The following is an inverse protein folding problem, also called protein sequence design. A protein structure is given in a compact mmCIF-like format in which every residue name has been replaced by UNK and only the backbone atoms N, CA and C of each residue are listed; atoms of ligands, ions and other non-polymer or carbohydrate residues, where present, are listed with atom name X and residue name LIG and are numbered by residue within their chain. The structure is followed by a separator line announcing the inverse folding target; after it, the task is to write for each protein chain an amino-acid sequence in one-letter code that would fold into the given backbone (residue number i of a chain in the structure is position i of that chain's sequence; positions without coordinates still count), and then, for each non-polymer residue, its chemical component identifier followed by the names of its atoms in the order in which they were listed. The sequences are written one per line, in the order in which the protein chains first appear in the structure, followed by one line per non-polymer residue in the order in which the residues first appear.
data_IF_447446120833
#
_entry.id   IF_447446120833
#
_cell.length_a   1.000
_cell.length_b   1.000
_cell.length_c   1.000
_cell.angle_alpha   90.00
_cell.angle_beta   90.00
_cell.angle_gamma   90.00
#
_symmetry.space_group_name_H-M   'P 1'
#
loop_
_entity.id
_entity.type
_entity.pdbx_description
1 polymer ?
#
# COMPACT_ATOMS: atom_id res chain seq x y z
N UNK A 1 -45.68 18.56 3.06
CA UNK A 1 -45.90 18.01 4.09
C UNK A 1 -44.37 17.92 4.51
N UNK A 2 -44.17 17.98 5.79
CA UNK A 2 -43.07 18.04 6.57
C UNK A 2 -42.07 16.74 6.40
N UNK A 3 -40.42 17.68 6.12
CA UNK A 3 -39.66 16.21 6.10
C UNK A 3 -39.19 15.64 7.51
N UNK A 4 -39.06 14.27 7.57
CA UNK A 4 -38.48 13.41 8.50
C UNK A 4 -37.37 13.13 8.24
N UNK A 5 -36.16 13.62 8.31
CA UNK A 5 -34.86 12.86 7.45
C UNK A 5 -34.01 12.34 9.06
N UNK A 6 -34.74 11.17 9.20
CA UNK A 6 -34.04 10.19 9.82
C UNK A 6 -32.53 10.30 10.74
N UNK A 7 -32.33 10.85 11.53
CA UNK A 7 -31.02 10.81 11.85
C UNK A 7 -30.58 9.91 12.47
N UNK A 8 -29.80 8.84 11.95
CA UNK A 8 -29.23 7.64 12.65
C UNK A 8 -28.24 8.17 12.97
N UNK A 9 -27.68 8.75 14.14
CA UNK A 9 -27.07 8.23 14.87
C UNK A 9 -26.44 7.31 15.04
N UNK A 10 -25.33 7.05 13.79
CA UNK A 10 -24.51 5.78 13.79
C UNK A 10 -23.22 5.71 14.85
N UNK A 11 -23.57 5.02 15.69
CA UNK A 11 -22.57 4.40 16.44
C UNK A 11 -21.33 4.20 15.82
N UNK A 12 -20.37 4.92 16.60
CA UNK A 12 -19.13 4.72 15.77
C UNK A 12 -18.46 3.24 16.17
N UNK A 13 -18.52 1.89 15.36
CA UNK A 13 -17.86 1.31 15.78
C UNK A 13 -16.56 1.22 16.38
N UNK A 14 -16.03 0.68 16.91
CA UNK A 14 -15.09 0.38 17.54
C UNK A 14 -13.91 0.56 16.08
N UNK A 15 -14.18 -0.41 15.38
CA UNK A 15 -13.26 0.02 14.34
C UNK A 15 -12.83 1.12 13.75
N UNK A 16 -14.46 1.75 13.53
CA UNK A 16 -14.36 3.52 12.96
C UNK A 16 -13.91 4.12 13.94
N UNK A 17 -13.80 4.12 15.16
CA UNK A 17 -12.92 5.09 15.94
C UNK A 17 -11.48 4.66 15.54
N UNK A 18 -10.81 3.42 16.13
CA UNK A 18 -9.89 3.19 15.78
C UNK A 18 -9.19 3.31 14.41
N UNK A 19 -10.07 2.83 13.36
CA UNK A 19 -9.70 4.17 12.23
C UNK A 19 -9.09 5.52 11.97
N UNK A 20 -10.31 6.00 12.89
CA UNK A 20 -10.26 7.50 12.79
C UNK A 20 -8.96 8.19 13.32
N UNK A 21 -8.91 7.97 14.53
CA UNK A 21 -7.10 7.72 15.64
C UNK A 21 -6.20 7.34 14.87
N UNK A 22 -6.36 6.12 14.50
CA UNK A 22 -4.93 5.41 13.39
C UNK A 22 -4.43 6.61 12.27
N UNK A 23 -5.66 6.99 11.55
CA UNK A 23 -5.80 7.89 9.93
C UNK A 23 -4.81 9.11 10.70
N UNK A 24 -5.44 9.85 11.86
CA UNK A 24 -5.20 11.21 12.31
C UNK A 24 -3.49 11.04 12.80
N UNK A 25 -3.18 10.29 13.61
CA UNK A 25 -2.00 10.04 14.53
C UNK A 25 -0.94 9.62 13.17
N UNK A 26 -1.37 8.86 12.32
CA UNK A 26 -0.79 8.69 11.42
C UNK A 26 -0.28 9.91 10.05
N UNK A 27 -1.21 10.57 10.46
CA UNK A 27 -1.47 11.86 9.36
C UNK A 27 -0.31 12.83 10.03
N UNK A 28 -0.64 13.14 11.51
CA UNK A 28 0.44 13.79 12.36
C UNK A 28 1.47 13.30 12.49
N UNK A 29 2.33 12.61 12.87
CA UNK A 29 3.17 11.74 12.64
C UNK A 29 4.48 12.07 11.87
N UNK A 30 3.61 12.14 10.12
CA UNK A 30 4.15 12.11 9.08
C UNK A 30 4.17 13.90 8.96
N UNK A 31 4.10 14.21 9.58
CA UNK A 31 3.97 16.37 9.34
C UNK A 31 5.28 16.77 9.84
N UNK A 32 5.46 17.62 8.55
CA UNK A 32 7.06 18.96 8.75
C UNK A 32 6.95 18.90 10.04
N UNK A 33 5.56 19.39 10.91
CA UNK A 33 5.59 19.93 12.20
C UNK A 33 5.84 18.69 13.51
N UNK A 34 5.58 17.47 13.14
CA UNK A 34 5.64 16.37 14.37
C UNK A 34 7.60 16.23 14.08
N UNK A 35 7.73 16.58 13.41
CA UNK A 35 9.54 16.39 12.97
C UNK A 35 9.92 17.35 13.48
N UNK A 36 9.93 18.93 13.57
CA UNK A 36 10.58 19.74 14.33
C UNK A 36 10.00 19.24 15.71
N UNK A 37 8.97 18.98 15.74
CA UNK A 37 8.65 18.30 17.56
C UNK A 37 9.92 17.06 18.17
N UNK A 38 9.33 16.70 17.41
CA UNK A 38 10.68 14.98 17.41
C UNK A 38 12.08 15.83 17.86
N UNK A 39 12.33 16.68 17.06
CA UNK A 39 14.04 17.27 17.03
C UNK A 39 14.24 17.99 18.38
N UNK A 40 13.48 19.10 18.44
CA UNK A 40 13.06 20.01 19.94
C UNK A 40 13.43 18.94 21.04
N UNK A 41 12.30 17.57 21.13
CA UNK A 41 12.64 16.73 22.08
C UNK A 41 14.18 15.85 22.25
N UNK A 42 14.45 15.38 20.80
CA UNK A 42 16.06 15.00 20.46
C UNK A 42 17.03 15.74 21.49
N UNK A 43 17.06 17.38 21.06
CA UNK A 43 17.82 17.81 21.31
C UNK A 43 17.48 18.54 23.12
N UNK A 44 16.59 19.10 23.50
CA UNK A 44 16.25 18.52 25.14
C UNK A 44 17.10 17.44 25.99
N UNK A 45 16.71 16.10 25.26
CA UNK A 45 17.58 15.35 25.57
C UNK A 45 19.09 15.25 25.77
N UNK A 46 19.48 15.81 24.65
CA UNK A 46 20.25 15.98 24.38
C UNK A 46 21.59 16.56 25.50
N UNK A 47 20.65 17.85 25.53
CA UNK A 47 21.39 19.04 26.46
C UNK A 47 20.95 18.89 27.77
N UNK A 48 19.88 17.75 28.27
CA UNK A 48 19.92 17.28 29.84
C UNK A 48 21.33 16.20 30.31
N UNK A 49 21.79 15.53 29.33
CA UNK A 49 23.33 14.70 29.24
C UNK A 49 24.15 14.79 30.06
N UNK A 50 24.32 16.48 29.98
CA UNK A 50 25.31 16.85 30.88
C UNK A 50 25.06 17.01 32.11
N UNK A 51 23.64 17.08 32.56
CA UNK A 51 23.68 16.99 34.25
C UNK A 51 23.24 15.48 34.86
N UNK A 52 22.72 14.74 34.12
CA UNK A 52 22.75 13.19 34.48
C UNK A 52 24.31 12.82 34.18
N UNK A 53 25.29 13.21 34.01
CA UNK A 53 26.55 12.40 33.30
C UNK A 53 26.45 11.64 32.39
N UNK A 54 25.56 11.56 31.38
CA UNK A 54 25.23 10.16 30.65
C UNK A 54 25.03 9.14 31.11
N UNK A 55 24.34 9.31 31.93
CA UNK A 55 24.27 7.70 32.69
C UNK A 55 23.30 6.83 31.96
N UNK A 56 23.86 5.43 32.24
CA UNK A 56 22.93 4.25 31.53
C UNK A 56 21.30 4.43 31.64
N UNK A 57 20.53 5.24 32.81
CA UNK A 57 19.14 5.44 32.86
C UNK A 57 18.50 6.56 31.94
N UNK A 58 19.58 7.69 31.49
CA UNK A 58 19.31 8.71 30.41
C UNK A 58 19.41 7.96 29.59
N UNK A 59 20.62 7.59 29.10
CA UNK A 59 20.24 6.23 27.61
C UNK A 59 19.12 5.51 27.44
N UNK A 60 18.92 4.78 28.31
CA UNK A 60 17.62 3.95 28.41
C UNK A 60 16.58 4.59 28.49
N UNK A 61 16.11 5.62 28.97
CA UNK A 61 14.58 6.57 29.00
C UNK A 61 14.18 6.70 26.89
N UNK A 62 15.56 7.09 26.30
CA UNK A 62 15.60 7.89 25.10
C UNK A 62 15.14 6.30 24.13
N UNK A 63 15.85 5.34 24.57
CA UNK A 63 16.34 3.91 23.90
C UNK A 63 14.66 3.34 24.13
N UNK A 64 14.16 2.75 25.18
CA UNK A 64 13.10 2.42 25.47
C UNK A 64 11.66 3.61 24.72
N UNK A 65 12.08 4.66 24.90
CA UNK A 65 10.86 5.61 24.63
C UNK A 65 10.87 5.27 22.90
N UNK A 66 11.57 5.50 22.86
CA UNK A 66 11.72 5.60 20.59
C UNK A 66 11.50 3.77 20.28
N UNK A 67 11.77 3.26 21.17
CA UNK A 67 11.33 1.49 21.02
C UNK A 67 9.85 1.22 20.87
N UNK A 68 9.20 1.81 21.89
CA UNK A 68 7.68 1.56 22.40
C UNK A 68 7.02 2.56 21.00
N UNK A 69 7.49 3.45 20.92
CA UNK A 69 7.12 4.53 19.40
C UNK A 69 7.27 4.19 18.67
N UNK A 70 8.00 3.48 17.75
CA UNK A 70 8.50 2.35 16.41
C UNK A 70 7.99 1.58 16.34
N UNK A 71 7.45 0.74 17.38
CA UNK A 71 6.89 -0.42 17.31
C UNK A 71 5.32 -0.19 17.38
N UNK A 72 4.38 0.98 17.82
CA UNK A 72 3.67 1.73 17.46
C UNK A 72 3.30 2.02 16.11
N UNK A 73 4.20 2.69 15.86
CA UNK A 73 4.57 3.47 14.44
C UNK A 73 4.23 2.51 13.12
N UNK A 74 5.29 1.20 13.37
CA UNK A 74 4.90 0.31 12.66
C UNK A 74 3.90 -0.15 12.21
N UNK A 75 2.92 -0.25 13.23
CA UNK A 75 1.38 -0.91 13.21
C UNK A 75 0.90 0.37 12.62
N UNK A 76 0.75 1.27 13.04
CA UNK A 76 0.29 3.09 12.33
C UNK A 76 0.72 3.04 10.90
N UNK A 77 1.39 2.55 10.35
CA UNK A 77 2.06 2.69 8.78
C UNK A 77 1.60 1.57 8.39
N UNK A 78 1.51 0.21 8.66
CA UNK A 78 1.68 -1.15 8.07
C UNK A 78 -0.56 -1.13 7.75
N UNK A 79 -1.15 -0.59 9.30
CA UNK A 79 -2.63 -0.11 8.65
C UNK A 79 -2.82 0.62 7.74
N UNK A 80 -2.26 1.97 7.71
CA UNK A 80 -2.34 3.07 6.73
C UNK A 80 -1.76 2.25 5.54
N UNK A 81 -0.61 1.71 4.97
CA UNK A 81 -0.40 0.91 3.62
C UNK A 81 -1.27 -0.03 3.41
N UNK A 82 -1.82 -1.27 4.36
CA UNK A 82 -2.56 -2.10 3.67
C UNK A 82 -4.05 -1.41 3.03
N UNK A 83 -4.12 -0.06 4.36
CA UNK A 83 -5.40 0.49 2.98
C UNK A 83 -5.62 0.76 1.90
N UNK A 84 -4.33 1.53 2.03
CA UNK A 84 -3.98 2.33 0.42
C UNK A 84 -3.42 1.58 -0.56
N UNK A 85 -2.99 0.18 -0.24
CA UNK A 85 -2.87 -0.73 -1.12
C UNK A 85 -4.23 -1.38 -1.70
N UNK A 86 -4.76 -2.04 -0.60
CA UNK A 86 -6.56 -1.83 -1.00
C UNK A 86 -7.01 -1.19 -2.23
N UNK A 87 -6.62 0.25 -1.96
CA UNK A 87 -7.83 1.38 -2.56
C UNK A 87 -7.23 1.39 -4.26
N UNK A 88 -5.45 0.91 -3.93
CA UNK A 88 -4.64 0.69 -5.07
C UNK A 88 -5.26 -0.33 -6.25
N UNK A 89 -5.49 -1.41 -5.51
CA UNK A 89 -5.96 -2.15 -5.86
C UNK A 89 -7.78 -2.15 -7.10
N UNK A 90 -8.42 -2.22 -6.03
CA UNK A 90 -9.94 -1.61 -6.80
C UNK A 90 -10.03 -0.45 -7.77
N UNK A 91 -9.05 0.29 -7.75
CA UNK A 91 -9.04 1.25 -8.77
C UNK A 91 -8.48 0.41 -9.93
N UNK A 92 -7.13 -0.17 -9.86
CA UNK A 92 -6.59 -0.79 -11.13
C UNK A 92 -7.71 -2.01 -12.16
N UNK A 93 -8.42 -2.58 -10.68
CA UNK A 93 -9.92 -3.76 -11.16
C UNK A 93 -10.81 -3.05 -12.20
N UNK A 94 -10.72 -1.84 -11.50
CA UNK A 94 -12.25 -0.71 -11.97
C UNK A 94 -11.53 -0.59 -13.91
N UNK A 95 -10.23 -0.19 -13.67
CA UNK A 95 -9.30 0.45 -14.94
C UNK A 95 -9.23 -1.03 -16.13
N UNK A 96 -9.03 -2.08 -15.14
CA UNK A 96 -9.11 -3.33 -15.90
C UNK A 96 -10.26 -3.84 -16.76
N UNK A 97 -11.56 -3.68 -15.94
CA UNK A 97 -13.17 -3.76 -16.17
C UNK A 97 -13.51 -2.75 -17.30
N UNK A 98 -13.03 -1.63 -16.99
CA UNK A 98 -12.91 -0.78 -18.13
C UNK A 98 -12.58 -1.02 -19.46
N UNK A 99 -11.79 -1.66 -19.74
CA UNK A 99 -10.90 -2.36 -21.40
C UNK A 99 -11.69 -3.37 -21.74
N UNK A 100 -12.82 -2.85 -22.56
CA UNK A 100 -13.68 -4.37 -23.28
C UNK A 100 -12.59 -5.54 -23.94
N UNK A 101 -11.56 -5.64 -23.75
CA UNK A 101 -10.54 -6.66 -24.55
C UNK A 101 -9.58 -7.15 -23.22
N UNK A 102 -9.73 -6.57 -21.55
CA UNK A 102 -9.30 -7.43 -20.66
C UNK A 102 -10.18 -8.29 -20.25
N UNK A 103 -9.35 -9.56 -19.90
CA UNK A 103 -9.94 -10.85 -19.58
C UNK A 103 -10.70 -10.60 -17.89
N UNK A 104 -11.61 -10.59 -17.35
CA UNK A 104 -11.95 -10.55 -16.55
C UNK A 104 -11.41 -11.55 -15.16
N UNK A 105 -10.40 -12.50 -15.71
CA UNK A 105 -9.52 -13.60 -14.68
C UNK A 105 -8.22 -12.66 -14.22
N UNK A 106 -8.21 -11.49 -14.86
CA UNK A 106 -6.87 -10.69 -14.08
C UNK A 106 -7.26 -9.91 -13.51
N UNK A 107 -8.83 -9.27 -13.32
CA UNK A 107 -9.78 -8.31 -11.54
C UNK A 107 -9.71 -9.64 -10.44
N UNK A 108 -9.25 -9.14 -9.82
CA UNK A 108 -8.97 -10.22 -8.49
C UNK A 108 -7.68 -11.27 -8.50
N UNK A 109 -6.23 -10.53 -9.48
CA UNK A 109 -5.18 -11.81 -9.26
C UNK A 109 -5.00 -11.88 -8.14
N UNK A 110 -4.69 -11.31 -7.29
CA UNK A 110 -3.77 -11.17 -6.02
C UNK A 110 -4.64 -12.29 -4.85
N UNK A 111 -6.02 -13.10 -5.85
CA UNK A 111 -7.01 -13.63 -4.54
C UNK A 111 -7.32 -15.35 -5.32
N UNK A 112 -6.29 -15.38 -6.62
CA UNK A 112 -5.77 -16.50 -7.25
C UNK A 112 -4.82 -17.28 -6.10
N UNK A 113 -4.90 -18.59 -6.39
CA UNK A 113 -4.29 -19.70 -5.78
C UNK A 113 -3.26 -19.71 -6.78
N UNK A 114 -1.64 -20.34 -5.68
CA UNK A 114 -0.87 -20.66 -6.84
C UNK A 114 -0.67 -21.21 -7.61
N UNK A 115 -1.57 -21.98 -7.94
CA UNK A 115 -2.01 -23.35 -8.61
C UNK A 115 -2.59 -22.57 -9.85
N UNK A 116 -3.41 -21.62 -9.67
CA UNK A 116 -4.44 -20.85 -10.63
C UNK A 116 -3.43 -19.61 -11.55
N UNK A 117 -2.56 -19.30 -10.80
CA UNK A 117 -1.61 -17.83 -11.08
C UNK A 117 -0.34 -18.78 -11.84
N UNK A 118 0.01 -20.05 -11.74
CA UNK A 118 0.94 -21.09 -12.08
C UNK A 118 0.28 -20.95 -13.97
N UNK A 119 -0.93 -21.37 -13.57
CA UNK A 119 -1.91 -21.39 -14.96
C UNK A 119 -2.10 -20.34 -15.78
N UNK A 120 -1.96 -19.10 -15.26
CA UNK A 120 -2.51 -18.03 -16.23
C UNK A 120 -1.25 -17.58 -16.32
N UNK A 121 0.20 -17.73 -16.09
CA UNK A 121 1.01 -17.77 -16.33
C UNK A 121 1.80 -18.55 -17.79
N UNK A 122 1.25 -19.92 -17.73
CA UNK A 122 1.61 -20.54 -18.84
C UNK A 122 0.92 -20.82 -19.68
N UNK A 123 -0.07 -20.45 -19.45
CA UNK A 123 -1.22 -19.70 -21.02
C UNK A 123 -0.88 -18.53 -21.90
N UNK A 124 -0.44 -17.45 -20.63
CA UNK A 124 0.39 -16.25 -21.39
C UNK A 124 1.68 -16.50 -22.46
N UNK A 125 2.52 -17.78 -21.23
CA UNK A 125 3.62 -18.11 -22.23
C UNK A 125 3.49 -18.66 -23.45
N UNK A 126 2.26 -19.51 -23.52
CA UNK A 126 2.08 -20.29 -24.54
C UNK A 126 1.67 -19.57 -26.07
N UNK A 127 0.65 -18.38 -25.56
CA UNK A 127 -0.01 -17.42 -26.48
C UNK A 127 1.17 -16.52 -26.77
N UNK A 128 2.07 -16.13 -26.04
CA UNK A 128 3.59 -15.19 -26.73
C UNK A 128 4.12 -15.93 -27.61
N UNK A 129 4.84 -17.56 -27.62
CA UNK A 129 5.34 -18.23 -28.33
C UNK A 129 4.66 -18.14 -30.12
N UNK A 130 3.13 -18.56 -29.35
CA UNK A 130 2.66 -18.47 -30.83
C UNK A 130 2.30 -17.30 -31.30
N UNK A 131 2.08 -16.12 -31.03
CA UNK A 131 2.53 -14.87 -31.74
C UNK A 131 3.69 -14.72 -32.03
N UNK A 132 4.90 -15.10 -31.76
CA UNK A 132 6.50 -15.22 -32.26
C UNK A 132 6.06 -15.77 -33.98
N UNK A 133 6.07 -16.85 -33.63
CA UNK A 133 5.67 -18.23 -34.34
C UNK A 133 4.91 -17.45 -35.75
N UNK A 134 4.04 -16.59 -35.46
CA UNK A 134 2.56 -16.17 -36.54
C UNK A 134 3.64 -15.10 -36.96
N UNK A 135 4.54 -14.28 -36.70
CA UNK A 135 4.91 -12.83 -36.90
C UNK A 135 6.59 -13.46 -37.48
N UNK A 136 6.95 -14.81 -36.98
CA UNK A 136 7.69 -15.36 -37.96
C UNK A 136 7.61 -15.75 -39.63
N UNK A 137 6.42 -16.43 -39.38
CA UNK A 137 5.92 -16.53 -40.67
C UNK A 137 5.60 -15.80 -41.41
N UNK A 138 4.75 -14.80 -41.15
CA UNK A 138 4.20 -13.47 -41.81
C UNK A 138 5.64 -12.74 -42.25
N UNK A 139 6.96 -12.73 -41.46
CA UNK A 139 8.01 -12.23 -42.31
C UNK A 139 8.63 -12.25 -43.05
N UNK A 140 8.79 -14.34 -42.84
CA UNK A 140 9.17 -14.98 -44.28
C UNK A 140 8.18 -14.93 -45.87
N UNK A 141 6.88 -15.01 -45.37
CA UNK A 141 6.18 -14.82 -46.70
C UNK A 141 6.16 -13.55 -47.33
N UNK A 142 6.20 -12.61 -46.60
CA UNK A 142 6.30 -10.85 -46.99
C UNK A 142 7.46 -10.73 -47.91
N UNK A 143 8.62 -11.89 -47.01
CA UNK A 143 9.88 -11.83 -48.39
C UNK A 143 10.15 -12.18 -49.58
N UNK A 144 9.36 -14.04 -49.49
CA UNK A 144 8.85 -14.55 -50.67
C UNK A 144 8.01 -13.78 -51.49
N UNK A 145 7.54 -12.93 -51.01
CA UNK A 145 6.80 -12.24 -52.32
C UNK A 145 7.01 -10.83 -53.05
N UNK A 146 7.77 -9.72 -52.38
CA UNK A 146 8.76 -9.13 -52.94
C UNK A 146 10.03 -9.63 -53.63
N UNK A 147 10.22 -10.76 -53.75
CA UNK A 147 11.41 -11.50 -55.03
C UNK A 147 11.31 -12.02 -55.58
N UNK A 148 9.43 -12.26 -55.65
CA UNK A 148 9.00 -13.06 -57.55
C UNK A 148 8.29 -11.78 -58.62
#
# INVERSE_FOLDING_TARGET
MIRTIANSKKTRSMNDIFHTIAQRTATMIGSPFAFFVAFVIVLAWSLSGPYFGYSDTWQLVINTGTTILTFLMIFLVQNTQNRDGKAIHLKLDELIRSIKTARNQLVDIEDMSDADLLNLHNEFVALRQKTEVLLAKRTKKTRETDHA
#
